data_IF_086855265416
#
_entry.id   IF_086855265416
#
_cell.length_a   1.000
_cell.length_b   1.000
_cell.length_c   1.000
_cell.angle_alpha   90.00
_cell.angle_beta   90.00
_cell.angle_gamma   90.00
#
_symmetry.space_group_name_H-M   'P 1'
#
loop_
_entity.id
_entity.type
_entity.pdbx_description
1 polymer ?
#
# COMPACT_ATOMS: atom_id res chain seq x y z
N UNK A 1 -30.35 -10.20 69.03
CA UNK A 1 -30.34 -9.55 67.67
C UNK A 1 -29.18 -9.30 66.93
N UNK A 2 -28.37 -10.22 66.61
CA UNK A 2 -26.90 -9.94 66.22
C UNK A 2 -26.58 -11.04 65.05
N UNK A 3 -26.83 -10.99 63.77
CA UNK A 3 -26.36 -12.03 62.89
C UNK A 3 -26.88 -11.24 61.41
N UNK A 4 -27.12 -10.32 61.09
CA UNK A 4 -27.21 -10.33 59.87
C UNK A 4 -26.50 -9.23 58.96
N UNK A 5 -25.64 -8.67 59.83
CA UNK A 5 -24.68 -7.30 59.40
C UNK A 5 -23.55 -7.90 58.18
N UNK A 6 -22.67 -9.17 58.32
CA UNK A 6 -21.91 -10.01 57.31
C UNK A 6 -22.03 -10.18 56.38
N UNK A 7 -22.96 -10.31 55.96
CA UNK A 7 -23.93 -11.02 54.26
C UNK A 7 -23.54 -10.24 53.03
N UNK A 8 -24.33 -9.24 53.56
CA UNK A 8 -24.16 -8.18 52.31
C UNK A 8 -22.75 -7.45 51.91
N UNK A 9 -21.95 -7.70 52.93
CA UNK A 9 -20.47 -6.73 52.69
C UNK A 9 -19.96 -7.92 51.70
N UNK A 10 -20.28 -9.48 51.99
CA UNK A 10 -19.64 -10.35 50.43
C UNK A 10 -20.49 -9.60 49.26
N UNK A 11 -21.56 -9.64 49.00
CA UNK A 11 -22.15 -9.46 47.97
C UNK A 11 -22.25 -8.12 47.38
N UNK A 12 -21.63 -7.34 48.31
CA UNK A 12 -21.24 -6.02 47.30
C UNK A 12 -19.97 -6.16 46.91
N UNK A 13 -19.03 -6.67 47.19
CA UNK A 13 -17.71 -6.74 46.51
C UNK A 13 -17.84 -7.66 45.69
N UNK A 14 -18.92 -8.79 45.16
CA UNK A 14 -18.84 -9.81 44.15
C UNK A 14 -20.11 -8.76 43.11
N UNK A 15 -20.66 -7.78 42.73
CA UNK A 15 -21.01 -7.18 42.26
C UNK A 15 -20.44 -6.00 40.98
N UNK A 16 -19.39 -6.16 41.53
CA UNK A 16 -18.57 -5.70 40.02
C UNK A 16 -17.66 -6.13 39.36
N UNK A 17 -17.53 -7.63 39.70
CA UNK A 17 -16.78 -8.54 38.56
C UNK A 17 -17.40 -8.86 36.82
N UNK A 18 -18.66 -8.85 37.37
CA UNK A 18 -19.57 -9.12 35.67
C UNK A 18 -19.21 -8.28 35.10
N UNK A 19 -19.32 -6.59 35.65
CA UNK A 19 -19.12 -5.43 34.51
C UNK A 19 -17.92 -5.26 34.03
N UNK A 20 -16.94 -5.82 35.04
CA UNK A 20 -15.34 -5.91 34.42
C UNK A 20 -14.98 -6.95 33.47
N UNK A 21 -15.91 -8.01 33.53
CA UNK A 21 -15.63 -9.31 32.60
C UNK A 21 -16.31 -8.59 31.15
N UNK A 22 -17.22 -8.10 30.94
CA UNK A 22 -18.17 -7.22 30.49
C UNK A 22 -17.67 -6.34 29.45
N UNK A 23 -16.59 -5.44 30.17
CA UNK A 23 -15.87 -4.58 30.08
C UNK A 23 -14.87 -4.63 29.11
N UNK A 24 -14.30 -5.55 29.18
CA UNK A 24 -13.21 -6.64 28.88
C UNK A 24 -13.39 -7.60 27.51
N UNK A 25 -14.19 -7.81 27.77
CA UNK A 25 -14.87 -8.75 26.38
C UNK A 25 -15.10 -7.22 25.13
N UNK A 26 -15.84 -6.60 25.72
CA UNK A 26 -16.18 -5.15 24.61
C UNK A 26 -14.73 -4.35 24.04
N UNK A 27 -13.89 -4.55 24.97
CA UNK A 27 -13.04 -3.36 25.19
C UNK A 27 -12.02 -4.13 23.52
N UNK A 28 -11.54 -5.79 24.03
CA UNK A 28 -11.08 -6.16 22.67
C UNK A 28 -11.83 -6.64 22.00
N UNK A 29 -13.37 -6.46 21.61
CA UNK A 29 -13.91 -6.06 20.23
C UNK A 29 -13.89 -5.19 19.68
N UNK A 30 -13.83 -4.05 20.09
CA UNK A 30 -13.55 -2.70 19.87
C UNK A 30 -11.90 -2.64 19.40
N UNK A 31 -11.22 -3.12 20.37
CA UNK A 31 -9.73 -3.40 19.53
C UNK A 31 -9.16 -4.17 17.98
N UNK A 32 -10.42 -5.76 18.13
CA UNK A 32 -9.88 -5.97 16.83
C UNK A 32 -10.33 -5.10 16.12
N UNK A 33 -11.90 -4.55 15.98
CA UNK A 33 -12.46 -3.72 14.87
C UNK A 33 -11.46 -2.60 14.39
N UNK A 34 -10.87 -1.62 15.55
CA UNK A 34 -10.05 -1.00 15.34
C UNK A 34 -9.01 -1.00 14.81
N UNK A 35 -8.61 -2.31 14.75
CA UNK A 35 -7.29 -3.01 13.99
C UNK A 35 -7.20 -3.17 12.85
N UNK A 36 -9.02 -4.02 12.27
CA UNK A 36 -8.93 -4.15 11.18
C UNK A 36 -9.66 -2.73 9.98
N UNK A 37 -10.07 -1.91 10.58
CA UNK A 37 -10.33 -0.61 10.01
C UNK A 37 -9.23 -0.13 9.75
N UNK A 38 -8.06 0.06 11.20
CA UNK A 38 -6.75 0.65 10.49
C UNK A 38 -6.28 0.52 9.39
N UNK A 39 -6.16 -0.91 9.40
CA UNK A 39 -5.33 -2.09 8.28
C UNK A 39 -6.40 -1.65 6.67
N UNK A 40 -7.08 -1.78 6.72
CA UNK A 40 -8.00 -1.14 5.56
C UNK A 40 -7.41 0.01 5.20
N UNK A 41 -7.83 0.95 5.50
CA UNK A 41 -7.20 2.60 5.49
C UNK A 41 -5.68 2.43 4.75
N UNK A 42 -4.59 1.84 5.74
CA UNK A 42 -3.61 2.15 5.56
C UNK A 42 -2.99 0.54 3.94
N UNK A 43 -4.21 -0.11 3.96
CA UNK A 43 -3.97 -0.77 2.91
C UNK A 43 -4.14 -0.01 1.93
N UNK A 44 -5.58 0.71 1.77
CA UNK A 44 -5.99 1.67 0.84
C UNK A 44 -5.23 2.51 0.65
N UNK A 45 -5.05 3.26 1.42
CA UNK A 45 -3.78 4.75 1.06
C UNK A 45 -2.44 4.18 0.60
N UNK A 46 -1.72 2.97 0.97
CA UNK A 46 -0.44 2.98 0.47
C UNK A 46 -0.36 1.99 -0.76
N UNK A 47 -0.89 0.97 -0.92
CA UNK A 47 -1.34 0.43 -2.06
C UNK A 47 -1.57 0.54 -3.21
N UNK A 48 -3.44 1.16 -3.45
CA UNK A 48 -3.72 1.53 -4.26
C UNK A 48 -2.83 3.22 -4.86
N UNK A 49 -2.57 3.91 -3.99
CA UNK A 49 -1.74 4.87 -4.44
C UNK A 49 0.01 5.05 -5.14
N UNK A 50 0.39 3.20 -5.25
CA UNK A 50 1.52 2.83 -5.58
C UNK A 50 1.42 2.25 -7.29
N UNK A 51 -0.40 1.84 -7.15
CA UNK A 51 -0.15 0.74 -8.33
C UNK A 51 -1.31 2.10 -9.74
N UNK A 52 -0.94 1.81 -10.66
CA UNK A 52 -1.73 1.72 -12.21
C UNK A 52 -3.71 1.14 -11.33
N UNK A 53 -4.49 1.92 -11.99
CA UNK A 53 -5.90 0.99 -11.57
C UNK A 53 -6.15 0.10 -12.69
N UNK A 54 -5.88 0.96 -13.81
CA UNK A 54 -5.80 -0.57 -14.75
C UNK A 54 -4.44 -0.46 -15.31
N UNK A 55 -4.43 -1.81 -16.22
CA UNK A 55 -3.36 -2.02 -17.23
C UNK A 55 -3.23 -2.08 -18.57
N UNK A 56 -2.87 -1.89 -19.66
CA UNK A 56 -3.20 -2.15 -20.76
C UNK A 56 -2.54 -2.59 -21.47
N UNK A 57 -2.15 -4.25 -21.86
CA UNK A 57 -1.20 -4.96 -22.66
C UNK A 57 -1.91 -5.10 -24.04
N UNK A 58 -1.45 -4.89 -25.10
CA UNK A 58 -1.31 -5.57 -26.23
C UNK A 58 -1.12 -7.23 -26.10
N UNK A 59 -1.72 -8.32 -27.02
CA UNK A 59 -2.02 -9.83 -27.11
C UNK A 59 -0.68 -9.80 -27.43
N UNK A 60 0.20 -8.91 -28.63
CA UNK A 60 1.56 -9.12 -28.80
C UNK A 60 2.49 -8.42 -28.06
N UNK A 61 2.38 -7.73 -26.69
CA UNK A 61 2.72 -6.52 -26.00
C UNK A 61 3.67 -5.42 -27.08
N UNK A 62 3.27 -5.42 -27.62
CA UNK A 62 3.27 -4.42 -28.68
C UNK A 62 2.72 -2.68 -28.13
N UNK A 63 3.52 -1.99 -28.15
CA UNK A 63 3.12 -0.28 -27.90
C UNK A 63 1.46 -0.01 -28.33
N UNK A 64 0.33 0.16 -27.66
CA UNK A 64 -0.64 0.98 -28.30
C UNK A 64 -0.12 1.74 -29.07
N UNK A 65 -0.81 1.66 -30.30
CA UNK A 65 -1.21 2.56 -31.50
C UNK A 65 -1.51 4.07 -30.68
N UNK A 66 -1.19 5.41 -31.03
CA UNK A 66 -1.96 6.60 -30.87
C UNK A 66 -3.57 6.75 -30.98
N UNK A 67 -3.70 5.99 -32.12
CA UNK A 67 -5.57 6.10 -32.29
C UNK A 67 -6.12 5.56 -31.07
N UNK A 68 -5.27 4.14 -30.78
CA UNK A 68 -6.00 3.45 -29.03
C UNK A 68 -5.70 4.38 -28.17
N UNK A 69 -4.39 5.08 -27.90
CA UNK A 69 -4.43 6.05 -26.81
C UNK A 69 -5.16 7.02 -26.39
N UNK A 70 -5.53 8.08 -27.67
CA UNK A 70 -6.53 8.66 -28.24
C UNK A 70 -8.25 8.51 -27.44
N UNK A 71 -8.74 6.91 -27.92
CA UNK A 71 -9.58 6.47 -27.37
C UNK A 71 -9.49 6.16 -26.51
N UNK A 72 -8.95 5.58 -25.44
CA UNK A 72 -8.92 5.52 -23.98
C UNK A 72 -8.66 7.00 -23.27
N UNK A 73 -7.89 7.98 -23.69
CA UNK A 73 -7.84 9.32 -23.65
C UNK A 73 -9.14 9.94 -23.11
N UNK A 74 -9.80 9.61 -24.20
CA UNK A 74 -10.93 10.52 -25.01
C UNK A 74 -12.26 10.32 -23.59
N UNK A 75 -11.73 9.34 -22.48
CA UNK A 75 -13.09 8.74 -21.34
C UNK A 75 -12.78 9.53 -20.31
N UNK A 76 -14.23 10.25 -19.59
CA UNK A 76 -14.30 11.15 -18.81
C UNK A 76 -13.75 10.90 -17.40
N UNK A 77 -13.71 9.43 -17.35
CA UNK A 77 -13.36 8.29 -16.11
C UNK A 77 -11.66 8.43 -16.36
N UNK A 78 -11.36 8.21 -17.38
CA UNK A 78 -9.62 8.34 -17.12
C UNK A 78 -8.79 9.86 -17.03
N UNK A 79 -8.47 9.97 -15.85
CA UNK A 79 -7.68 11.35 -15.22
C UNK A 79 -5.89 11.30 -15.54
N UNK A 80 -5.25 9.91 -16.04
CA UNK A 80 -4.00 10.32 -16.44
C UNK A 80 -3.46 8.87 -17.20
N UNK A 81 -2.47 8.92 -17.96
CA UNK A 81 -2.24 7.68 -18.90
C UNK A 81 -0.61 7.88 -19.06
N UNK A 82 -0.31 6.81 -18.74
CA UNK A 82 1.13 6.55 -18.76
C UNK A 82 1.82 5.13 -19.65
N UNK A 83 2.76 5.25 -20.42
CA UNK A 83 3.83 4.03 -21.18
C UNK A 83 4.81 3.20 -19.94
N UNK A 84 3.76 1.83 -19.72
CA UNK A 84 5.11 0.93 -19.23
C UNK A 84 5.56 -0.21 -20.04
N UNK A 85 7.19 -0.42 -19.85
CA UNK A 85 7.69 -1.88 -20.55
C UNK A 85 8.45 -2.59 -19.56
N UNK A 86 7.92 -3.71 -19.44
CA UNK A 86 8.50 -4.47 -18.08
C UNK A 86 9.87 -5.23 -18.62
N UNK A 87 10.89 -5.57 -18.31
CA UNK A 87 12.09 -6.33 -18.49
C UNK A 87 12.71 -7.02 -17.84
N UNK A 88 12.49 -8.12 -18.02
CA UNK A 88 13.22 -9.45 -16.91
C UNK A 88 14.50 -9.50 -17.19
N UNK A 89 14.98 -9.06 -15.83
CA UNK A 89 16.69 -9.05 -15.87
C UNK A 89 17.11 -10.01 -14.14
N UNK A 90 18.97 -9.73 -14.52
CA UNK A 90 19.26 -10.36 -13.42
C UNK A 90 20.39 -9.21 -13.07
N UNK A 91 20.20 -8.82 -11.87
CA UNK A 91 20.91 -7.58 -11.08
C UNK A 91 22.40 -8.30 -10.15
N UNK A 92 23.01 -7.71 -10.78
CA UNK A 92 24.48 -8.38 -10.42
C UNK A 92 25.26 -7.15 -9.57
N UNK A 93 25.37 -7.16 -7.76
CA UNK A 93 26.27 -6.62 -7.25
C UNK A 93 26.73 -7.28 -6.22
N UNK A 94 27.87 -6.39 -5.57
CA UNK A 94 28.72 -6.51 -4.91
C UNK A 94 29.12 -8.49 -4.62
N UNK A 95 28.76 -9.09 -5.89
CA UNK A 95 28.84 -10.65 -5.59
C UNK A 95 27.45 -11.09 -5.74
N UNK A 96 26.36 -10.49 -5.13
CA UNK A 96 24.87 -11.32 -4.74
C UNK A 96 24.87 -11.17 -6.48
N UNK A 97 23.68 -11.42 -6.60
CA UNK A 97 22.80 -12.33 -7.83
C UNK A 97 21.28 -12.16 -7.44
N UNK A 98 20.50 -11.88 -7.95
CA UNK A 98 19.16 -11.67 -7.77
C UNK A 98 18.49 -10.76 -8.86
N UNK A 99 17.32 -12.17 -9.32
CA UNK A 99 16.54 -11.87 -10.22
C UNK A 99 15.36 -10.93 -10.56
N UNK A 100 14.98 -9.92 -11.13
CA UNK A 100 14.35 -9.15 -11.27
C UNK A 100 13.69 -8.70 -12.32
N UNK A 101 12.98 -8.11 -12.26
CA UNK A 101 11.59 -7.25 -13.41
C UNK A 101 11.76 -5.66 -13.25
N UNK A 102 12.77 -5.14 -14.18
CA UNK A 102 12.66 -3.65 -14.55
C UNK A 102 11.75 -2.95 -15.16
N UNK A 103 10.80 -2.22 -14.60
CA UNK A 103 10.04 -1.86 -15.68
C UNK A 103 10.49 0.23 -15.95
N UNK A 104 10.35 0.03 -17.23
CA UNK A 104 10.94 1.16 -17.75
C UNK A 104 9.57 2.20 -17.98
N UNK A 105 9.89 3.77 -17.88
CA UNK A 105 8.66 4.46 -17.16
C UNK A 105 9.21 5.95 -18.18
N UNK A 106 7.73 6.95 -18.39
CA UNK A 106 7.94 7.65 -18.28
C UNK A 106 7.88 8.62 -17.08
N UNK A 107 9.16 9.65 -16.46
CA UNK A 107 9.07 10.20 -15.42
C UNK A 107 8.11 10.67 -14.42
N UNK A 108 7.49 11.60 -16.34
CA UNK A 108 6.56 12.87 -16.49
C UNK A 108 5.33 12.70 -16.40
N UNK A 109 5.25 11.23 -16.96
CA UNK A 109 3.78 10.65 -17.63
C UNK A 109 3.35 9.89 -16.03
N UNK A 110 4.26 9.35 -15.62
CA UNK A 110 3.95 8.40 -14.32
C UNK A 110 3.42 8.97 -13.27
N UNK A 111 4.52 9.91 -13.08
CA UNK A 111 3.97 10.80 -11.45
C UNK A 111 2.37 11.37 -11.49
N UNK A 112 1.57 11.10 -13.01
CA UNK A 112 0.53 11.90 -12.95
C UNK A 112 -0.82 10.42 -12.85
N UNK A 113 -0.37 9.31 -12.99
CA UNK A 113 -0.87 8.23 -12.53
C UNK A 113 -0.28 7.98 -11.29
N UNK A 114 0.34 7.63 -10.75
CA UNK A 114 1.08 6.99 -9.01
C UNK A 114 1.88 8.26 -8.49
N UNK A 115 2.11 8.07 -7.23
CA UNK A 115 2.92 8.84 -6.26
C UNK A 115 3.51 8.18 -6.18
N UNK A 116 4.78 7.29 -7.08
CA UNK A 116 6.04 6.69 -6.94
C UNK A 116 7.14 8.15 -5.77
N UNK A 117 7.07 8.62 -7.22
CA UNK A 117 7.91 10.20 -6.53
C UNK A 117 8.00 10.33 -5.22
N UNK A 118 6.76 10.46 -4.33
CA UNK A 118 6.28 10.64 -2.99
C UNK A 118 7.56 9.79 -1.67
N UNK A 119 7.72 8.44 -2.27
CA UNK A 119 8.34 7.62 -1.82
C UNK A 119 9.95 7.22 -2.05
N UNK A 120 10.73 8.12 -2.94
CA UNK A 120 11.85 8.35 -3.04
C UNK A 120 12.73 9.02 -1.70
N UNK A 121 13.57 7.73 -1.03
CA UNK A 121 14.07 8.35 0.45
C UNK A 121 15.30 8.68 -0.28
N UNK A 122 16.31 8.29 -1.43
CA UNK A 122 17.64 9.23 -1.66
C UNK A 122 17.45 9.40 -2.94
N UNK A 123 18.53 10.22 -3.90
CA UNK A 123 18.34 10.43 -4.64
C UNK A 123 16.92 11.53 -5.28
N UNK A 124 16.43 11.27 -6.32
CA UNK A 124 15.68 12.44 -6.96
C UNK A 124 15.19 12.19 -8.28
N UNK A 125 13.63 11.35 -8.03
CA UNK A 125 12.67 10.95 -9.39
C UNK A 125 13.17 11.66 -10.50
N UNK A 126 13.58 13.22 -10.46
CA UNK A 126 13.80 13.90 -12.17
C UNK A 126 15.06 13.09 -12.68
N UNK A 127 15.93 12.25 -11.81
CA UNK A 127 17.54 12.06 -12.15
C UNK A 127 16.88 10.90 -13.42
N UNK A 128 15.57 10.50 -13.38
CA UNK A 128 15.34 8.93 -13.96
C UNK A 128 15.24 9.38 -15.85
N UNK A 129 15.72 11.05 -15.91
CA UNK A 129 15.14 11.51 -17.42
C UNK A 129 16.64 11.98 -17.76
N UNK A 130 17.19 12.72 -17.11
CA UNK A 130 18.98 13.73 -17.21
C UNK A 130 19.67 12.77 -17.63
N UNK A 131 19.84 11.14 -16.95
CA UNK A 131 20.99 10.26 -17.70
C UNK A 131 20.27 9.24 -17.91
N UNK A 132 21.44 8.43 -19.13
CA UNK A 132 20.52 7.52 -20.16
C UNK A 132 20.10 6.08 -19.18
N UNK A 133 20.85 5.68 -18.00
CA UNK A 133 21.07 4.27 -17.36
C UNK A 133 20.45 4.60 -15.71
N UNK A 134 20.12 5.62 -15.48
CA UNK A 134 19.42 5.39 -14.11
C UNK A 134 18.65 4.66 -13.84
N UNK A 135 18.59 3.72 -12.67
CA UNK A 135 17.92 3.07 -11.89
C UNK A 135 17.49 3.51 -10.58
N UNK A 136 15.64 3.51 -10.33
CA UNK A 136 15.33 3.19 -8.95
C UNK A 136 15.35 1.97 -8.69
N UNK A 137 15.84 1.54 -7.26
CA UNK A 137 15.15 0.33 -6.60
C UNK A 137 14.83 0.95 -5.36
N UNK A 138 14.22 -0.67 -4.94
CA UNK A 138 13.50 -0.52 -3.88
C UNK A 138 14.63 -0.22 -2.50
N UNK A 139 14.32 0.16 -1.67
CA UNK A 139 15.15 -0.21 -0.04
C UNK A 139 16.06 -1.85 0.08
N UNK A 140 15.30 -2.90 -0.27
CA UNK A 140 15.31 -4.13 -0.01
C UNK A 140 16.13 -4.36 -1.46
N UNK A 141 16.21 -4.35 -2.13
CA UNK A 141 17.45 -4.17 -3.23
C UNK A 141 18.77 -3.60 -3.39
N UNK A 142 18.56 -2.23 -2.61
CA UNK A 142 19.73 -1.29 -1.97
C UNK A 142 21.18 -1.93 -1.29
N UNK A 143 20.33 -3.00 0.10
CA UNK A 143 21.12 -3.29 0.73
C UNK A 143 21.64 -4.57 0.55
#
# INVERSE_FOLDING_TARGET
MAGKLGKNAVYQRANGLPVVGLSIAVAILVMVLSVVNGFEVALRERVLSLFPHVLIYDRNQAQLNQAQLALIESQEQVLATAPIMEIGGMLIANGAHQGIVVSAVDPTLEAQVNDLPSYVTSGSWASLRQATFNIVISQQLAT
#
